data_IF_863313397742
#
_entry.id   IF_863313397742
#
_cell.length_a   1.000
_cell.length_b   1.000
_cell.length_c   1.000
_cell.angle_alpha   90.00
_cell.angle_beta   90.00
_cell.angle_gamma   90.00
#
_symmetry.space_group_name_H-M   'P 1'
#
loop_
_entity.id
_entity.type
_entity.pdbx_description
1 polymer ?
#
# COMPACT_ATOMS: atom_id res chain seq x y z
N UNK A 1 6.88 -15.80 12.97
CA UNK A 1 6.08 -14.37 13.45
C UNK A 1 6.28 -14.16 14.36
N UNK A 2 6.66 -13.81 15.44
CA UNK A 2 6.23 -13.37 16.36
C UNK A 2 5.26 -12.25 17.09
N UNK A 3 4.29 -11.92 16.29
CA UNK A 3 2.93 -11.97 16.58
C UNK A 3 1.91 -12.88 16.68
N UNK A 4 2.17 -13.46 15.75
CA UNK A 4 1.20 -15.04 16.06
C UNK A 4 1.76 -15.81 16.93
N UNK A 5 2.70 -15.55 17.79
CA UNK A 5 3.12 -16.51 19.10
C UNK A 5 2.44 -15.46 20.45
N UNK A 6 2.42 -14.37 20.01
CA UNK A 6 1.54 -13.76 21.47
C UNK A 6 0.24 -14.22 22.08
N UNK A 7 -0.45 -14.22 20.31
CA UNK A 7 -2.02 -14.58 20.72
C UNK A 7 -2.23 -16.05 19.86
N UNK A 8 -1.61 -16.71 20.29
CA UNK A 8 -2.18 -18.40 19.88
C UNK A 8 -3.36 -19.04 20.08
N UNK A 9 -4.53 -19.65 19.07
CA UNK A 9 -5.77 -19.43 19.94
C UNK A 9 -6.10 -20.67 20.26
N UNK A 10 -4.89 -22.06 19.95
CA UNK A 10 -5.02 -23.13 20.29
C UNK A 10 -4.52 -23.51 21.35
N UNK A 11 -3.90 -22.42 22.04
CA UNK A 11 -3.70 -22.35 23.78
C UNK A 11 -5.57 -22.32 24.48
N UNK A 12 -6.17 -21.75 23.95
CA UNK A 12 -7.36 -21.10 24.64
C UNK A 12 -8.47 -22.51 24.35
N UNK A 13 -8.36 -23.92 23.48
CA UNK A 13 -9.31 -24.38 23.19
C UNK A 13 -9.91 -25.07 24.34
N UNK A 14 -9.18 -25.32 25.42
CA UNK A 14 -9.55 -26.20 26.51
C UNK A 14 -10.68 -24.76 27.72
N UNK A 15 -10.45 -23.47 27.27
CA UNK A 15 -10.73 -22.63 28.11
C UNK A 15 -11.92 -22.54 28.08
N UNK A 16 -13.14 -21.29 28.51
CA UNK A 16 -14.35 -20.65 28.60
C UNK A 16 -14.45 -20.15 26.92
N UNK A 17 -15.69 -20.19 27.14
CA UNK A 17 -16.15 -19.45 25.33
C UNK A 17 -15.86 -18.16 25.81
N UNK A 18 -15.80 -17.55 26.65
CA UNK A 18 -15.65 -15.84 26.86
C UNK A 18 -14.20 -15.89 26.52
N UNK A 19 -13.59 -16.65 27.07
CA UNK A 19 -11.81 -16.35 27.15
C UNK A 19 -11.50 -17.20 25.58
N UNK A 20 -12.12 -18.28 25.06
CA UNK A 20 -11.85 -18.28 23.52
C UNK A 20 -12.00 -16.96 22.38
N UNK A 21 -13.49 -16.65 22.89
CA UNK A 21 -13.74 -15.41 22.25
C UNK A 21 -12.42 -14.38 22.18
N UNK A 22 -12.23 -13.81 23.60
CA UNK A 22 -11.00 -12.79 23.95
C UNK A 22 -9.79 -13.67 22.94
N UNK A 23 -9.56 -14.57 22.87
CA UNK A 23 -8.19 -14.78 22.44
C UNK A 23 -8.33 -15.06 21.03
N UNK A 24 -9.55 -15.47 20.26
CA UNK A 24 -9.69 -14.71 18.81
C UNK A 24 -9.73 -13.76 18.46
N UNK A 25 -10.63 -12.69 19.32
CA UNK A 25 -10.62 -11.26 19.01
C UNK A 25 -9.56 -10.70 19.03
N UNK A 26 -8.29 -10.65 20.35
CA UNK A 26 -6.92 -10.17 19.76
C UNK A 26 -6.11 -11.04 19.11
N UNK A 27 -6.03 -12.09 18.44
CA UNK A 27 -5.40 -12.63 16.64
C UNK A 27 -5.74 -12.20 15.85
N UNK A 28 -7.09 -11.83 15.32
CA UNK A 28 -7.63 -11.50 14.44
C UNK A 28 -6.97 -9.89 14.60
N UNK A 29 -7.14 -8.96 15.10
CA UNK A 29 -6.90 -7.86 15.64
C UNK A 29 -4.97 -7.55 15.47
N UNK A 30 -4.51 -8.78 16.20
CA UNK A 30 -2.90 -8.70 15.70
C UNK A 30 -2.50 -8.85 14.22
N UNK A 31 -3.17 -10.04 13.47
CA UNK A 31 -3.19 -10.29 12.40
C UNK A 31 -3.41 -9.20 11.53
N UNK A 32 -4.57 -8.10 11.87
CA UNK A 32 -4.58 -7.16 10.47
C UNK A 32 -3.60 -6.07 10.96
N UNK A 33 -2.93 -5.86 12.18
CA UNK A 33 -2.19 -4.76 12.24
C UNK A 33 -0.81 -5.33 11.56
N UNK A 34 -0.37 -6.36 12.17
CA UNK A 34 0.50 -7.14 11.07
C UNK A 34 0.42 -6.70 9.82
N UNK A 35 -0.90 -7.22 8.90
CA UNK A 35 -0.79 -7.14 7.84
C UNK A 35 -0.67 -5.60 7.06
N UNK A 36 -1.20 -4.74 7.69
CA UNK A 36 -1.32 -2.93 7.54
C UNK A 36 -0.07 -2.60 7.60
N UNK A 37 0.90 -2.76 8.96
CA UNK A 37 2.02 -2.28 8.61
C UNK A 37 3.00 -3.10 7.86
N UNK A 38 2.86 -4.23 7.46
CA UNK A 38 3.85 -5.16 6.61
C UNK A 38 3.74 -4.66 4.83
N UNK A 39 2.59 -3.99 4.49
CA UNK A 39 2.65 -3.38 3.25
C UNK A 39 2.48 -2.13 2.92
N UNK A 40 3.64 -1.57 2.19
CA UNK A 40 3.96 0.11 2.63
C UNK A 40 3.01 0.88 2.04
N UNK A 41 2.27 0.14 1.14
CA UNK A 41 0.57 1.12 0.58
C UNK A 41 -0.30 1.25 1.69
N UNK A 42 -0.51 0.23 2.30
CA UNK A 42 -1.37 -0.30 3.69
C UNK A 42 -0.97 0.80 4.86
N UNK A 43 -0.10 0.98 5.29
CA UNK A 43 0.62 1.67 5.85
C UNK A 43 0.80 2.92 6.01
N UNK A 44 0.95 3.10 4.44
CA UNK A 44 0.97 5.01 4.13
C UNK A 44 -0.66 5.61 4.37
N UNK A 45 -1.56 3.95 4.31
CA UNK A 45 -2.70 5.03 4.01
C UNK A 45 -3.52 4.89 5.26
N UNK A 46 -3.15 4.11 6.41
CA UNK A 46 -3.55 4.39 7.44
C UNK A 46 -2.75 5.34 8.34
N UNK A 47 -1.29 5.58 8.24
CA UNK A 47 -0.80 6.81 8.90
C UNK A 47 -1.55 8.47 8.32
N UNK A 48 -2.14 8.11 7.17
CA UNK A 48 -2.95 9.63 6.55
C UNK A 48 -4.45 9.55 7.49
N UNK A 49 -4.87 8.57 7.91
CA UNK A 49 -5.96 8.11 9.23
C UNK A 49 -5.79 8.30 10.04
N UNK A 50 -4.34 8.28 10.56
CA UNK A 50 -4.09 8.61 12.10
C UNK A 50 -3.30 10.23 12.36
N UNK A 51 -3.26 10.64 11.13
CA UNK A 51 -3.30 12.21 10.70
C UNK A 51 -4.63 12.84 10.81
N UNK A 52 -5.61 12.08 10.48
CA UNK A 52 -6.92 12.94 10.33
C UNK A 52 -6.93 13.38 9.38
N UNK A 53 -6.28 13.03 8.16
CA UNK A 53 -6.64 13.21 6.79
C UNK A 53 -6.40 12.15 5.56
N UNK A 54 -7.56 10.96 5.99
CA UNK A 54 -7.61 9.92 5.19
C UNK A 54 -7.66 10.26 4.11
N UNK A 55 -7.11 9.31 2.61
CA UNK A 55 -7.32 9.21 1.31
C UNK A 55 -8.75 8.97 1.23
N UNK A 56 -9.80 9.65 0.58
CA UNK A 56 -11.24 9.06 0.73
C UNK A 56 -11.52 8.67 -0.72
N UNK A 57 -12.47 7.99 -1.17
CA UNK A 57 -12.88 7.67 -2.11
C UNK A 57 -13.32 8.69 -3.20
N UNK A 58 -13.55 9.69 -4.01
CA UNK A 58 -14.48 10.92 -4.80
C UNK A 58 -13.10 12.22 -3.92
N UNK A 59 -12.46 12.24 -3.56
CA UNK A 59 -11.88 13.09 -2.54
C UNK A 59 -10.09 13.41 -2.50
N UNK A 60 -9.72 12.42 -4.09
CA UNK A 60 -8.47 13.03 -4.09
C UNK A 60 -8.09 14.03 -4.57
N UNK A 61 -6.85 14.34 -3.65
CA UNK A 61 -5.87 15.59 -4.03
C UNK A 61 -5.73 15.53 -5.73
N UNK A 62 -5.89 16.92 -6.33
CA UNK A 62 -5.67 17.25 -7.45
C UNK A 62 -4.19 17.07 -8.17
N UNK A 63 -3.91 16.26 -8.48
CA UNK A 63 -2.84 15.52 -9.55
C UNK A 63 -2.35 16.88 -10.97
N UNK A 64 -0.96 16.90 -10.59
CA UNK A 64 -0.24 17.76 -11.92
C UNK A 64 -0.44 17.13 -13.15
N UNK A 65 -0.81 17.98 -13.93
CA UNK A 65 -1.30 17.87 -15.37
C UNK A 65 0.71 16.84 -16.09
N UNK A 66 1.73 17.41 -15.64
CA UNK A 66 2.60 16.73 -15.56
C UNK A 66 2.75 15.13 -15.59
N UNK A 67 2.09 15.19 -14.69
CA UNK A 67 2.31 13.34 -13.65
C UNK A 67 1.29 12.68 -14.35
N UNK A 68 0.05 13.11 -14.67
CA UNK A 68 -0.88 12.86 -15.25
C UNK A 68 -0.60 12.27 -16.80
N UNK A 69 0.37 12.99 -17.44
CA UNK A 69 0.84 12.43 -19.00
C UNK A 69 1.75 11.22 -18.65
N UNK A 70 2.53 11.44 -17.72
CA UNK A 70 3.54 10.31 -17.37
C UNK A 70 2.98 9.40 -17.80
N UNK A 71 1.99 9.33 -16.78
CA UNK A 71 0.64 7.87 -16.31
C UNK A 71 0.01 7.21 -17.52
N UNK A 72 -0.54 8.31 -18.62
CA UNK A 72 -0.82 7.99 -19.68
C UNK A 72 0.40 7.51 -20.57
N UNK A 73 1.31 8.08 -20.89
CA UNK A 73 2.42 7.57 -21.68
C UNK A 73 2.45 5.99 -21.03
N UNK A 74 2.87 5.67 -19.60
CA UNK A 74 2.97 4.60 -18.95
C UNK A 74 1.48 3.06 -19.77
N UNK A 75 0.62 4.30 -19.10
CA UNK A 75 -0.40 2.90 -20.24
C UNK A 75 -0.37 2.59 -21.52
N UNK A 76 0.19 3.71 -22.56
CA UNK A 76 0.66 3.44 -23.98
C UNK A 76 1.59 2.22 -23.68
N UNK A 77 2.74 2.30 -23.40
CA UNK A 77 3.59 1.83 -22.81
C UNK A 77 3.11 -0.07 -22.53
N UNK A 78 2.21 0.37 -21.35
CA UNK A 78 1.89 -1.34 -21.02
C UNK A 78 1.05 -2.17 -21.67
N UNK A 79 0.52 -1.52 -22.73
CA UNK A 79 -0.63 -1.97 -24.04
C UNK A 79 0.42 -2.27 -25.34
N UNK A 80 1.38 -2.01 -25.55
CA UNK A 80 2.75 -2.20 -26.61
C UNK A 80 3.63 -3.07 -26.10
N UNK A 81 3.60 -3.78 -24.67
CA UNK A 81 4.53 -5.11 -24.20
C UNK A 81 4.05 -6.39 -25.30
N UNK A 82 4.68 -6.22 -25.61
CA UNK A 82 5.08 -8.30 -26.11
C UNK A 82 5.80 -8.76 -26.00
N UNK A 83 7.55 -9.04 -25.12
CA UNK A 83 8.19 -9.97 -24.86
C UNK A 83 8.36 -9.85 -23.46
N UNK A 84 9.19 -11.04 -22.69
CA UNK A 84 9.92 -10.75 -21.54
C UNK A 84 10.61 -9.91 -20.88
N UNK A 85 11.41 -9.64 -22.09
CA UNK A 85 12.65 -8.20 -21.93
C UNK A 85 11.28 -6.90 -21.36
N UNK A 86 10.23 -6.36 -22.30
CA UNK A 86 9.56 -5.30 -22.07
C UNK A 86 8.78 -5.51 -20.98
N UNK A 87 8.70 -6.88 -20.06
CA UNK A 87 7.94 -7.10 -18.86
C UNK A 87 8.84 -6.67 -17.99
N UNK A 88 9.84 -7.20 -18.34
CA UNK A 88 11.34 -6.80 -16.94
C UNK A 88 11.56 -5.24 -16.76
N UNK A 89 11.90 -4.43 -18.30
CA UNK A 89 11.92 -3.24 -18.08
C UNK A 89 11.09 -2.16 -17.83
N UNK A 90 9.48 -2.61 -18.03
CA UNK A 90 8.09 -1.70 -17.50
C UNK A 90 8.53 -2.31 -16.02
N UNK A 91 8.63 -3.24 -15.21
CA UNK A 91 8.50 -3.35 -14.20
C UNK A 91 10.09 -2.78 -13.54
N UNK A 92 10.97 -2.68 -13.96
CA UNK A 92 11.74 -1.99 -13.05
C UNK A 92 11.55 -0.73 -12.96
N UNK A 93 11.02 -0.09 -13.80
CA UNK A 93 10.82 1.17 -14.12
C UNK A 93 9.72 1.85 -13.05
N UNK A 94 8.84 1.07 -12.80
CA UNK A 94 7.51 1.05 -12.44
C UNK A 94 8.15 1.32 -10.67
N UNK A 95 8.85 -0.09 -10.44
CA UNK A 95 9.88 -0.13 -9.16
C UNK A 95 10.49 1.02 -8.72
N UNK A 96 11.24 1.52 -9.66
CA UNK A 96 12.01 2.81 -9.44
C UNK A 96 11.53 4.19 -9.19
N UNK A 97 9.84 4.02 -9.85
CA UNK A 97 9.56 5.18 -9.41
C UNK A 97 8.67 5.10 -8.11
N UNK A 98 8.06 3.93 -7.89
CA UNK A 98 7.87 3.43 -6.28
C UNK A 98 8.75 4.28 -5.33
N UNK A 99 9.96 3.08 -5.74
CA UNK A 99 11.18 3.83 -4.17
C UNK A 99 11.38 4.51 -4.01
N UNK A 100 11.28 5.87 -4.93
CA UNK A 100 11.44 7.87 -5.13
C UNK A 100 10.57 8.08 -4.57
N UNK A 101 9.25 7.83 -4.86
CA UNK A 101 8.05 8.41 -4.09
C UNK A 101 7.63 7.65 -2.43
N UNK A 102 8.78 6.67 -2.24
CA UNK A 102 8.44 5.96 -0.94
C UNK A 102 9.42 6.60 0.01
N UNK A 103 10.78 7.03 -0.86
CA UNK A 103 11.44 8.29 -0.08
C UNK A 103 10.87 9.74 0.14
N UNK A 104 10.40 10.38 -0.59
CA UNK A 104 9.33 11.62 -0.16
C UNK A 104 8.58 11.07 0.43
N UNK A 105 7.85 9.95 0.34
CA UNK A 105 7.01 10.20 1.31
C UNK A 105 7.26 9.76 3.05
N UNK A 106 8.43 9.38 3.19
CA UNK A 106 8.94 9.48 4.73
C UNK A 106 9.38 10.80 5.45
N UNK A 107 10.13 11.46 4.31
CA UNK A 107 10.61 12.84 4.39
C UNK A 107 9.22 13.69 4.61
N UNK A 108 7.87 13.37 3.94
CA UNK A 108 6.90 14.37 4.29
C UNK A 108 6.35 14.05 5.36
N UNK A 109 6.29 12.84 6.18
CA UNK A 109 5.38 12.19 7.16
C UNK A 109 6.33 12.79 8.44
N UNK A 110 7.97 12.33 8.48
CA UNK A 110 8.61 13.52 9.45
C UNK A 110 8.52 14.62 9.38
N UNK A 111 8.74 15.44 8.49
CA UNK A 111 8.56 17.54 8.80
C UNK A 111 6.76 17.54 8.95
N UNK A 112 5.41 16.54 9.38
CA UNK A 112 4.57 16.36 9.64
C UNK A 112 3.67 17.62 7.93
N UNK A 113 4.28 17.27 7.17
CA UNK A 113 3.67 17.65 5.95
C UNK A 113 2.62 16.99 5.53
N UNK A 114 1.97 16.64 5.61
CA UNK A 114 0.24 15.46 5.35
C UNK A 114 -0.10 15.58 4.60
N UNK A 115 -0.39 17.22 4.11
CA UNK A 115 -1.11 17.21 2.49
C UNK A 115 -0.38 16.58 1.28
N UNK A 116 1.40 16.95 1.43
CA UNK A 116 1.86 16.45 1.05
C UNK A 116 2.12 15.65 0.05
N UNK A 117 1.99 14.85 1.78
CA UNK A 117 2.34 13.52 1.54
C UNK A 117 1.32 12.45 1.16
N UNK A 118 -0.39 12.94 0.98
CA UNK A 118 -1.35 12.72 0.85
C UNK A 118 -1.49 12.90 -0.61
N UNK A 119 -0.62 13.39 -1.44
CA UNK A 119 -0.76 14.15 -3.17
C UNK A 119 0.48 12.51 -3.04
N UNK A 120 1.51 12.13 -2.41
CA UNK A 120 2.50 11.30 -2.84
C UNK A 120 1.49 9.69 -3.08
N UNK A 121 0.98 9.46 -1.45
CA UNK A 121 -0.30 8.44 -1.70
C UNK A 121 -0.73 8.55 -2.43
N UNK A 122 -1.32 9.10 -3.22
CA UNK A 122 -2.05 9.30 -4.88
C UNK A 122 -1.22 8.66 -5.85
N UNK A 123 0.05 9.76 -6.18
CA UNK A 123 0.58 8.90 -7.06
C UNK A 123 0.95 7.40 -7.16
N UNK A 124 1.54 6.85 -6.15
CA UNK A 124 1.84 5.67 -5.81
C UNK A 124 0.72 4.69 -6.39
N UNK A 125 -0.22 5.20 -5.72
CA UNK A 125 -1.58 4.45 -5.95
C UNK A 125 -1.27 4.23 -7.83
N UNK A 126 -1.47 4.74 -8.45
CA UNK A 126 -1.36 4.78 -10.01
C UNK A 126 -0.13 4.23 -10.74
N UNK A 127 1.09 4.07 -9.51
CA UNK A 127 2.08 2.96 -10.06
C UNK A 127 1.56 1.62 -9.74
N UNK A 128 0.89 1.16 -8.66
CA UNK A 128 0.66 -0.02 -7.99
C UNK A 128 -0.84 -0.24 -9.09
N UNK A 129 -1.24 0.32 -9.04
CA UNK A 129 -2.52 0.24 -10.34
C UNK A 129 -1.61 -0.53 -11.43
N UNK A 130 -0.84 0.27 -12.17
CA UNK A 130 -0.15 -0.19 -13.12
C UNK A 130 0.65 -1.74 -13.32
N UNK A 131 1.37 -1.84 -12.21
CA UNK A 131 1.85 -3.23 -11.71
C UNK A 131 1.04 -4.43 -11.22
N UNK A 132 -0.16 -3.95 -11.18
CA UNK A 132 -1.33 -4.65 -10.70
C UNK A 132 -1.66 -5.29 -12.47
N UNK A 133 -2.10 -4.57 -13.28
CA UNK A 133 -2.58 -4.48 -14.39
C UNK A 133 -1.67 -4.99 -15.64
N UNK A 134 -0.20 -5.03 -15.35
CA UNK A 134 0.85 -6.06 -15.90
C UNK A 134 0.82 -7.25 -15.22
N UNK A 135 0.49 -7.81 -14.48
CA UNK A 135 0.35 -9.04 -13.79
C UNK A 135 -0.88 -9.71 -14.29
N UNK A 136 -2.25 -9.25 -14.35
CA UNK A 136 -3.13 -9.35 -15.62
C UNK A 136 -2.97 -9.91 -16.44
N UNK A 137 -2.04 -8.94 -17.02
CA UNK A 137 -1.76 -9.14 -18.55
C UNK A 137 -0.95 -10.32 -18.80
N UNK A 138 -0.17 -10.42 -17.96
CA UNK A 138 0.71 -11.45 -18.23
C UNK A 138 0.59 -12.64 -17.33
#
# INVERSE_FOLDING_TARGET
>A
MIFKQCVDVDRYSTSTPEELEHAENWSALVNQAYSTLLNPMDRALYLLECFNDPLLEGQQPKLDTEFLSEIMELNEDLDEISSDKDIEEFSAKINENLQDLHGKLSEKFVENLVSEAKIIVCKMQYFHNLRAQLKEKF
#
